data_IF_447530845842
#
_entry.id   IF_447530845842
#
_cell.length_a   1.000
_cell.length_b   1.000
_cell.length_c   1.000
_cell.angle_alpha   90.00
_cell.angle_beta   90.00
_cell.angle_gamma   90.00
#
_symmetry.space_group_name_H-M   'P 1'
#
loop_
_entity.id
_entity.type
_entity.pdbx_description
1 polymer ?
#
# COMPACT_ATOMS: atom_id res chain seq x y z
N UNK A 1 33.57 -10.55 -0.04
CA UNK A 1 33.87 -10.32 1.76
C UNK A 1 32.24 -9.36 2.21
N UNK A 2 31.49 -9.53 2.52
CA UNK A 2 30.78 -8.59 3.15
C UNK A 2 30.95 -6.83 3.80
N UNK A 3 30.79 -5.89 2.89
CA UNK A 3 30.94 -4.61 3.88
C UNK A 3 30.46 -4.49 5.35
N UNK A 4 30.76 -3.78 6.47
CA UNK A 4 30.24 -4.28 7.55
C UNK A 4 30.05 -2.39 7.05
N UNK A 5 28.46 -2.08 7.29
CA UNK A 5 28.02 -0.72 7.40
C UNK A 5 28.08 -0.10 8.83
N UNK A 6 28.98 0.21 9.33
CA UNK A 6 29.55 0.89 10.37
C UNK A 6 28.36 2.13 10.72
N UNK A 7 27.42 2.39 11.12
CA UNK A 7 26.73 3.37 12.12
C UNK A 7 25.05 3.46 12.18
N UNK A 8 25.01 3.08 13.28
CA UNK A 8 24.83 4.79 14.16
C UNK A 8 24.76 4.42 15.47
N UNK A 9 25.42 5.53 16.27
CA UNK A 9 25.69 5.75 17.71
C UNK A 9 25.31 6.69 18.52
N UNK A 10 24.01 6.95 17.73
CA UNK A 10 23.30 7.96 18.18
C UNK A 10 21.79 8.03 18.45
N UNK A 11 20.82 6.82 17.96
CA UNK A 11 19.66 7.01 18.23
C UNK A 11 19.69 5.91 19.37
N UNK A 12 18.71 6.72 20.49
CA UNK A 12 18.04 5.54 21.38
C UNK A 12 17.41 4.79 21.68
N UNK A 13 16.33 4.92 20.24
CA UNK A 13 14.92 4.27 20.18
C UNK A 13 15.26 4.08 19.07
N UNK A 14 13.78 2.82 18.24
CA UNK A 14 13.49 3.10 16.95
C UNK A 14 11.89 2.53 17.35
N UNK A 15 11.45 2.72 16.51
CA UNK A 15 9.69 2.60 16.12
C UNK A 15 9.91 1.46 14.86
N UNK A 16 10.17 0.44 15.61
CA UNK A 16 9.83 -0.68 14.29
C UNK A 16 8.98 -0.98 13.41
N UNK A 17 7.71 -1.43 14.18
CA UNK A 17 6.48 -0.95 13.82
C UNK A 17 5.17 -0.25 14.23
N UNK A 18 4.34 0.07 13.51
CA UNK A 18 3.14 0.53 13.86
C UNK A 18 2.03 -0.42 12.84
N UNK A 19 1.43 -1.32 13.50
CA UNK A 19 0.38 -1.85 12.91
C UNK A 19 -1.06 -2.56 13.53
N UNK A 20 -2.08 -2.38 12.44
CA UNK A 20 -3.09 -2.85 12.33
C UNK A 20 -3.75 -4.08 12.25
N UNK A 21 -3.59 -5.18 13.43
CA UNK A 21 -4.05 -6.59 13.52
C UNK A 21 -4.84 -7.15 14.43
N UNK A 22 -6.22 -7.54 13.62
CA UNK A 22 -7.39 -8.18 14.79
C UNK A 22 -7.83 -7.21 15.56
N UNK A 23 -8.07 -6.33 14.67
CA UNK A 23 -8.59 -4.91 15.80
C UNK A 23 -8.03 -4.72 16.89
N UNK A 24 -6.54 -4.42 16.70
CA UNK A 24 -5.67 -3.98 17.38
C UNK A 24 -4.69 -2.92 16.83
N UNK A 25 -4.23 -2.10 17.59
CA UNK A 25 -3.18 -1.29 17.32
C UNK A 25 -2.25 -2.04 18.04
N UNK A 26 -0.96 -2.10 16.92
CA UNK A 26 0.51 -3.07 17.70
C UNK A 26 1.43 -2.12 17.24
N UNK A 27 2.44 -1.68 18.97
CA UNK A 27 3.15 -0.59 18.49
C UNK A 27 4.36 -1.11 19.31
N UNK A 28 5.73 -1.78 18.29
CA UNK A 28 6.49 -2.50 18.55
C UNK A 28 8.19 -1.44 18.10
N UNK A 29 8.99 -1.76 18.82
CA UNK A 29 10.32 -1.23 18.80
C UNK A 29 11.36 -1.67 19.95
N UNK A 30 12.26 -0.22 20.07
CA UNK A 30 12.97 -0.93 21.50
C UNK A 30 13.95 0.67 21.99
N UNK A 31 14.25 0.60 22.59
CA UNK A 31 14.62 1.97 23.64
C UNK A 31 15.75 1.81 24.65
N UNK A 32 16.72 1.85 24.23
CA UNK A 32 18.14 1.80 25.15
C UNK A 32 18.25 2.24 26.68
N UNK A 33 17.51 2.93 27.26
CA UNK A 33 17.27 3.23 28.57
C UNK A 33 16.04 2.98 29.19
N UNK A 34 15.13 2.11 28.45
CA UNK A 34 14.19 1.34 28.97
C UNK A 34 14.24 1.36 29.98
N UNK A 35 14.92 0.31 30.68
CA UNK A 35 15.57 0.28 32.15
C UNK A 35 15.57 1.14 33.31
N UNK A 36 15.57 2.51 33.40
CA UNK A 36 15.37 3.66 33.49
C UNK A 36 14.02 4.18 33.98
N UNK A 37 13.18 3.50 33.32
CA UNK A 37 11.60 4.00 33.27
C UNK A 37 10.75 2.68 34.10
N UNK A 38 9.43 3.13 35.29
CA UNK A 38 8.55 2.60 35.64
C UNK A 38 7.22 2.09 34.89
N UNK A 39 7.14 3.00 34.05
CA UNK A 39 5.85 3.07 33.38
C UNK A 39 5.86 3.44 32.12
N UNK A 40 5.69 2.55 30.73
CA UNK A 40 5.58 2.78 29.41
C UNK A 40 3.66 3.21 29.21
N UNK A 41 3.35 4.13 28.83
CA UNK A 41 2.64 4.51 28.03
C UNK A 41 2.23 4.86 26.76
N UNK A 42 1.26 4.24 25.74
CA UNK A 42 0.63 5.12 24.76
C UNK A 42 -0.13 6.00 24.92
N UNK A 43 0.34 7.74 24.50
CA UNK A 43 -0.85 8.80 24.83
C UNK A 43 -1.69 8.74 23.57
N UNK A 44 -2.58 8.34 23.43
CA UNK A 44 -3.73 8.68 21.87
C UNK A 44 -3.68 10.01 21.16
N UNK A 45 -3.92 10.09 20.77
CA UNK A 45 -4.18 11.83 19.81
C UNK A 45 -6.03 12.16 20.60
N UNK A 46 -6.54 11.26 20.82
CA UNK A 46 -7.77 11.97 21.77
C UNK A 46 -7.25 12.06 22.85
N UNK A 47 -6.21 12.09 23.54
CA UNK A 47 -5.57 11.98 25.21
C UNK A 47 -6.21 11.02 26.01
N UNK A 48 -6.74 9.93 25.53
CA UNK A 48 -6.76 8.28 26.29
C UNK A 48 -5.56 8.04 26.34
N UNK A 49 -5.06 7.44 27.22
CA UNK A 49 -4.04 6.54 27.69
C UNK A 49 -3.91 4.86 27.75
N UNK A 50 -2.80 4.10 27.83
CA UNK A 50 -3.61 3.01 27.61
C UNK A 50 -1.67 2.81 28.41
N UNK A 51 -1.75 1.46 29.29
CA UNK A 51 -0.66 2.15 30.17
C UNK A 51 -0.31 -0.04 29.75
N UNK A 52 1.09 0.52 29.14
CA UNK A 52 1.53 -0.89 28.75
C UNK A 52 1.88 -1.97 29.45
N UNK A 53 1.49 -3.79 29.81
CA UNK A 53 1.32 -4.24 30.65
C UNK A 53 2.97 -4.83 30.86
N UNK A 54 3.20 -5.52 31.91
CA UNK A 54 4.52 -5.82 31.93
C UNK A 54 5.13 -6.96 31.14
N UNK A 55 4.73 -7.32 30.20
CA UNK A 55 4.85 -8.63 29.39
C UNK A 55 5.02 -7.81 27.94
N UNK A 56 4.32 -6.65 28.02
CA UNK A 56 4.97 -5.88 26.96
C UNK A 56 6.10 -4.70 26.49
N UNK A 57 6.71 -4.63 27.69
CA UNK A 57 7.84 -3.77 27.40
C UNK A 57 9.24 -4.66 28.22
N UNK A 58 10.34 -4.01 28.37
CA UNK A 58 11.48 -4.58 28.55
C UNK A 58 11.43 -5.90 28.22
N UNK A 59 11.47 -6.45 27.26
CA UNK A 59 11.84 -7.62 26.08
C UNK A 59 12.81 -8.11 26.16
N UNK A 60 13.56 -9.09 26.02
CA UNK A 60 15.08 -9.09 25.20
C UNK A 60 14.95 -8.62 23.96
N UNK A 61 16.48 -8.50 23.55
CA UNK A 61 16.83 -7.91 22.10
C UNK A 61 18.17 -8.52 21.76
N UNK A 62 18.23 -9.54 21.55
CA UNK A 62 19.88 -10.08 20.96
C UNK A 62 20.46 -9.64 19.96
N UNK A 63 19.62 -8.68 18.94
CA UNK A 63 19.81 -8.45 18.12
C UNK A 63 20.77 -6.85 18.12
N UNK A 64 19.97 -6.10 19.26
CA UNK A 64 20.73 -5.22 19.59
C UNK A 64 21.34 -4.73 20.92
N UNK A 65 21.14 -6.09 21.21
CA UNK A 65 22.51 -6.21 22.34
C UNK A 65 23.73 -6.83 21.47
N UNK A 66 23.67 -7.32 20.32
CA UNK A 66 25.18 -7.86 19.73
C UNK A 66 25.53 -6.99 18.95
N UNK A 67 24.70 -5.70 18.68
CA UNK A 67 24.96 -4.26 18.10
C UNK A 67 25.53 -3.32 18.96
N UNK A 68 25.22 -2.82 19.82
CA UNK A 68 25.14 -2.17 20.97
C UNK A 68 26.04 -2.42 22.35
N UNK A 69 25.63 -3.30 23.23
CA UNK A 69 26.35 -3.63 24.43
C UNK A 69 25.20 -4.75 24.88
N UNK A 70 25.70 -6.01 25.39
CA UNK A 70 25.01 -6.92 26.15
C UNK A 70 24.31 -6.74 27.29
N UNK A 71 24.73 -5.61 28.07
CA UNK A 71 23.77 -4.72 28.77
C UNK A 71 22.13 -3.79 28.21
N UNK A 72 22.09 -3.75 27.37
CA UNK A 72 21.10 -3.15 26.20
C UNK A 72 20.24 -4.38 26.02
N UNK A 73 20.23 -5.67 26.31
CA UNK A 73 19.57 -6.92 26.18
C UNK A 73 17.68 -6.61 26.18
N UNK A 74 17.05 -5.51 27.76
CA UNK A 74 15.88 -5.76 28.15
C UNK A 74 15.30 -4.33 27.35
N UNK A 75 15.37 -4.40 26.33
CA UNK A 75 15.14 -3.06 25.74
C UNK A 75 13.98 -2.61 24.62
N UNK A 76 13.29 -4.42 23.99
CA UNK A 76 12.27 -4.21 23.19
C UNK A 76 10.87 -4.17 24.08
N UNK A 77 10.06 -3.27 23.51
CA UNK A 77 8.30 -3.34 23.24
C UNK A 77 8.02 -4.40 22.36
N UNK A 78 6.73 -4.46 22.69
CA UNK A 78 5.32 -4.80 21.56
C UNK A 78 4.04 -4.82 22.16
N UNK A 79 3.35 -3.22 22.21
CA UNK A 79 2.51 -2.63 23.08
C UNK A 79 1.06 -2.58 22.19
N UNK A 80 0.40 -3.72 22.71
CA UNK A 80 -0.91 -4.27 21.68
C UNK A 80 -1.79 -3.43 21.93
N UNK A 81 -2.89 -2.80 21.71
CA UNK A 81 -4.35 -1.58 22.34
C UNK A 81 -5.65 -1.74 21.36
N UNK A 82 -6.90 -1.87 21.66
CA UNK A 82 -8.03 -1.60 21.03
C UNK A 82 -7.99 -0.66 19.78
N UNK A 83 -8.34 -1.10 18.74
CA UNK A 83 -8.46 -0.06 17.67
C UNK A 83 -9.65 0.36 17.73
N UNK A 84 -9.16 1.86 18.04
CA UNK A 84 -10.71 2.94 17.70
C UNK A 84 -11.57 3.31 16.86
N UNK A 85 -12.55 3.24 17.39
CA UNK A 85 -13.81 3.12 16.55
C UNK A 85 -13.63 4.19 15.15
N UNK A 86 -13.03 5.32 15.64
CA UNK A 86 -12.72 7.10 15.18
C UNK A 86 -11.17 7.06 14.32
N UNK A 87 -10.91 5.64 14.68
CA UNK A 87 -9.18 5.80 14.00
C UNK A 87 -9.00 6.49 12.86
N UNK A 88 -8.43 7.46 12.65
CA UNK A 88 -7.55 8.13 12.00
C UNK A 88 -5.98 8.03 11.42
N UNK A 89 -5.70 8.68 10.43
CA UNK A 89 -4.13 8.97 9.92
C UNK A 89 -3.84 10.05 11.01
N UNK A 90 -4.41 11.10 11.00
CA UNK A 90 -3.99 12.26 12.00
C UNK A 90 -4.35 11.53 13.65
N UNK A 91 -5.02 10.96 13.81
CA UNK A 91 -5.37 10.01 15.55
C UNK A 91 -3.53 9.44 15.63
N UNK A 92 -3.37 8.63 14.80
CA UNK A 92 -2.15 7.80 15.12
C UNK A 92 -1.09 8.69 14.86
N UNK A 93 -0.82 10.04 13.98
CA UNK A 93 0.43 10.59 14.01
C UNK A 93 0.39 11.54 15.32
N UNK A 94 -0.89 11.61 15.96
CA UNK A 94 -0.95 12.45 17.40
C UNK A 94 -0.50 11.47 18.46
N UNK A 95 -0.13 10.47 18.31
CA UNK A 95 0.15 9.24 19.56
C UNK A 95 1.44 9.46 19.28
N UNK A 96 2.01 9.43 20.74
CA UNK A 96 2.67 9.28 21.34
C UNK A 96 3.24 7.93 22.44
N UNK A 97 4.44 7.69 22.46
CA UNK A 97 4.85 6.68 23.25
C UNK A 97 5.75 7.54 24.98
N UNK A 98 5.31 7.57 25.63
CA UNK A 98 5.35 8.72 27.42
C UNK A 98 6.07 7.12 28.25
N UNK A 99 7.47 7.22 27.91
CA UNK A 99 8.23 6.53 29.25
C UNK A 99 8.46 7.31 30.43
N UNK A 100 7.78 6.73 31.61
CA UNK A 100 7.75 7.93 33.08
C UNK A 100 8.85 7.18 34.07
N UNK A 101 9.22 8.18 34.74
CA UNK A 101 9.94 7.82 36.20
C UNK A 101 10.12 9.23 37.03
N UNK A 102 9.64 8.97 38.27
CA UNK A 102 9.60 10.12 39.28
C UNK A 102 8.73 11.59 38.87
N UNK A 103 8.12 11.44 38.21
CA UNK A 103 7.38 12.61 37.95
C UNK A 103 8.02 13.46 36.42
N UNK A 104 9.08 12.34 35.86
CA UNK A 104 9.31 12.54 34.66
C UNK A 104 9.19 12.14 33.42
N UNK A 105 8.88 12.57 32.14
CA UNK A 105 8.85 11.72 31.53
C UNK A 105 9.08 11.71 30.06
N UNK A 106 9.18 11.10 29.09
CA UNK A 106 10.65 11.29 28.14
C UNK A 106 9.24 10.62 26.77
N UNK A 107 8.69 11.55 25.52
CA UNK A 107 8.23 11.15 24.68
C UNK A 107 8.64 11.13 23.41
N UNK A 108 7.98 10.32 22.67
CA UNK A 108 8.27 9.77 21.27
C UNK A 108 7.33 9.62 20.42
N UNK A 109 7.15 10.20 19.33
CA UNK A 109 6.31 10.32 18.31
C UNK A 109 6.42 8.89 17.75
N UNK A 110 5.12 8.60 17.10
CA UNK A 110 4.78 7.39 16.50
C UNK A 110 5.60 7.42 14.95
N UNK A 111 5.23 8.83 14.62
CA UNK A 111 5.50 9.34 12.79
C UNK A 111 5.89 9.97 12.98
N UNK A 112 6.78 11.10 11.92
CA UNK A 112 7.51 12.40 11.58
C UNK A 112 5.88 12.87 10.71
N UNK A 113 5.80 14.36 11.63
CA UNK A 113 4.50 15.15 10.84
C UNK A 113 5.20 15.61 9.45
N UNK A 114 5.28 15.01 8.49
CA UNK A 114 5.56 15.87 7.07
C UNK A 114 4.56 14.98 6.63
N UNK A 115 3.09 15.10 6.50
CA UNK A 115 2.31 15.38 5.55
C UNK A 115 1.68 15.79 4.32
N UNK A 116 1.56 15.32 3.03
CA UNK A 116 1.27 16.30 2.01
C UNK A 116 -0.25 16.00 1.26
N UNK A 117 -0.75 15.00 2.51
CA UNK A 117 -2.15 14.78 2.28
C UNK A 117 -3.39 15.96 2.35
N UNK A 118 -4.38 16.04 1.67
CA UNK A 118 -5.59 16.82 1.68
C UNK A 118 -6.05 16.47 3.63
N UNK A 119 -6.36 17.57 4.26
CA UNK A 119 -6.13 17.95 5.40
C UNK A 119 -7.53 16.90 5.95
N UNK A 120 -8.72 17.44 5.15
CA UNK A 120 -9.41 16.57 5.50
C UNK A 120 -9.77 14.77 5.55
N UNK A 121 -9.21 14.21 4.85
CA UNK A 121 -9.45 12.84 4.50
C UNK A 121 -8.81 12.68 6.03
N UNK A 122 -6.96 13.16 6.41
CA UNK A 122 -6.42 12.07 7.29
C UNK A 122 -7.54 12.16 8.72
N UNK A 123 -7.72 13.73 8.71
CA UNK A 123 -8.76 13.44 9.96
C UNK A 123 -10.24 12.81 9.86
N UNK A 124 -10.92 11.81 8.50
CA UNK A 124 -11.58 11.62 8.53
C UNK A 124 -11.74 10.10 9.18
N UNK A 125 -12.13 8.98 9.79
CA UNK A 125 -12.14 7.77 10.78
C UNK A 125 -11.95 7.23 9.08
N UNK A 126 -11.27 5.93 9.49
CA UNK A 126 -10.64 5.10 8.57
C UNK A 126 -12.10 4.48 8.03
N UNK A 127 -12.54 3.89 9.08
CA UNK A 127 -14.34 3.68 8.23
C UNK A 127 -15.27 4.23 7.57
N UNK A 128 -15.34 5.66 8.09
CA UNK A 128 -16.12 6.46 6.62
C UNK A 128 -15.08 6.68 5.43
N UNK A 129 -13.72 5.78 5.24
CA UNK A 129 -13.09 6.25 4.32
C UNK A 129 -13.78 4.71 3.41
N UNK A 130 -14.05 5.87 1.92
CA UNK A 130 -14.58 4.52 0.58
C UNK A 130 -13.35 4.34 -0.06
N UNK A 131 -13.28 2.92 0.69
CA UNK A 131 -12.11 1.87 -0.23
C UNK A 131 -12.95 1.25 -1.30
N UNK A 132 -12.18 1.55 -2.30
CA UNK A 132 -12.14 0.59 -3.92
C UNK A 132 -11.18 -0.11 -3.67
N UNK A 133 -11.53 -1.75 -4.47
CA UNK A 133 -10.56 -2.76 -4.39
C UNK A 133 -10.87 -3.36 -6.05
N UNK A 134 -9.88 -2.90 -7.05
CA UNK A 134 -10.01 -3.33 -8.51
C UNK A 134 -9.26 -4.69 -8.86
N UNK A 135 -9.51 -5.61 -9.35
CA UNK A 135 -8.89 -6.87 -9.58
C UNK A 135 -9.10 -7.01 -10.97
N UNK A 136 -7.87 -7.08 -11.99
CA UNK A 136 -7.29 -7.35 -13.14
C UNK A 136 -7.49 -8.91 -13.62
N UNK A 137 -8.21 -9.43 -14.63
CA UNK A 137 -8.00 -10.92 -14.56
C UNK A 137 -8.39 -11.11 -15.82
N UNK A 138 -7.24 -12.28 -16.77
CA UNK A 138 -7.55 -13.03 -18.11
C UNK A 138 -7.05 -14.72 -17.91
N UNK A 139 -8.07 -15.55 -18.33
CA UNK A 139 -7.71 -16.49 -18.04
C UNK A 139 -6.98 -17.28 -16.75
N UNK A 140 -7.85 -16.88 -15.82
CA UNK A 140 -7.47 -17.07 -14.92
C UNK A 140 -8.35 -17.43 -13.69
N UNK A 141 -9.85 -18.18 -14.06
CA UNK A 141 -10.65 -18.48 -13.12
C UNK A 141 -10.65 -19.09 -12.06
N UNK A 142 -9.59 -20.05 -11.51
CA UNK A 142 -9.76 -20.04 -10.19
C UNK A 142 -8.94 -19.24 -9.19
N UNK A 143 -7.51 -18.61 -9.82
CA UNK A 143 -7.53 -17.94 -9.05
C UNK A 143 -7.76 -16.57 -8.45
N UNK A 144 -8.61 -15.85 -9.73
CA UNK A 144 -9.38 -14.60 -9.31
C UNK A 144 -10.49 -14.93 -8.41
N UNK A 145 -11.08 -16.06 -8.16
CA UNK A 145 -11.89 -16.92 -7.38
C UNK A 145 -11.79 -16.34 -5.89
N UNK A 146 -10.30 -17.18 -5.89
CA UNK A 146 -9.67 -17.87 -4.74
C UNK A 146 -9.32 -15.89 -3.77
N UNK A 147 -8.68 -15.05 -4.98
CA UNK A 147 -8.44 -13.88 -4.58
C UNK A 147 -9.48 -13.19 -4.65
N UNK A 148 -10.58 -13.06 -4.82
CA UNK A 148 -12.15 -12.22 -4.52
C UNK A 148 -12.44 -12.61 -2.97
N UNK A 149 -12.53 -14.00 -2.85
CA UNK A 149 -12.87 -14.67 -1.41
C UNK A 149 -12.26 -13.88 -0.74
N UNK A 150 -10.82 -14.05 -0.66
CA UNK A 150 -9.72 -13.44 0.36
C UNK A 150 -9.89 -12.35 0.84
N UNK A 151 -10.16 -11.49 -0.20
CA UNK A 151 -10.16 -10.01 -0.21
C UNK A 151 -11.97 -9.89 0.32
N UNK A 152 -12.58 -10.69 0.47
CA UNK A 152 -14.07 -10.24 0.97
C UNK A 152 -14.07 -10.84 2.61
N UNK A 153 -13.53 -12.09 2.78
CA UNK A 153 -13.20 -12.07 4.23
C UNK A 153 -12.04 -11.74 4.67
N UNK A 154 -10.72 -11.04 4.73
CA UNK A 154 -10.03 -10.83 5.14
C UNK A 154 -9.63 -9.14 5.28
N UNK A 155 -10.39 -8.14 4.28
CA UNK A 155 -10.82 -6.83 4.23
C UNK A 155 -11.40 -6.35 5.19
N UNK A 156 -10.80 -5.26 6.26
CA UNK A 156 -11.46 -4.38 7.29
C UNK A 156 -12.23 -3.39 6.24
N UNK A 157 -13.55 -2.99 6.75
CA UNK A 157 -14.20 -2.11 6.80
C UNK A 157 -15.28 -2.72 5.42
N UNK A 158 -16.05 -2.28 4.83
CA UNK A 158 -16.90 -2.57 3.59
C UNK A 158 -16.39 -2.13 2.17
N UNK A 159 -15.50 -2.64 1.69
CA UNK A 159 -14.97 -1.87 0.39
C UNK A 159 -15.81 -2.34 -0.79
N UNK A 160 -15.82 -1.03 -1.51
CA UNK A 160 -16.54 -1.35 -3.53
C UNK A 160 -14.89 -2.48 -4.13
N UNK A 161 -16.06 -3.56 -4.12
CA UNK A 161 -14.68 -4.47 -5.04
C UNK A 161 -15.45 -4.35 -6.53
N UNK A 162 -14.57 -4.68 -7.72
CA UNK A 162 -14.63 -4.72 -8.68
C UNK A 162 -13.64 -5.52 -9.62
N UNK A 163 -13.98 -6.33 -10.09
CA UNK A 163 -13.70 -7.49 -11.17
C UNK A 163 -13.48 -7.04 -12.82
N UNK A 164 -12.21 -6.66 -13.34
CA UNK A 164 -12.02 -6.83 -14.70
C UNK A 164 -11.88 -7.59 -15.57
N UNK A 165 -12.89 -8.96 -15.89
CA UNK A 165 -12.36 -9.45 -16.98
C UNK A 165 -11.78 -9.15 -18.17
N UNK A 166 -10.81 -9.71 -18.95
CA UNK A 166 -10.45 -9.18 -20.27
C UNK A 166 -10.39 -9.88 -21.32
N UNK A 167 -11.59 -10.68 -21.67
CA UNK A 167 -12.12 -11.39 -22.50
C UNK A 167 -11.73 -12.95 -22.51
N UNK A 168 -11.62 -13.31 -21.15
CA UNK A 168 -11.45 -14.84 -20.85
C UNK A 168 -11.88 -15.62 -21.69
N UNK A 169 -10.93 -16.80 -22.59
CA UNK A 169 -11.75 -17.82 -23.17
C UNK A 169 -11.83 -19.00 -22.38
N UNK A 170 -11.54 -19.07 -20.60
CA UNK A 170 -12.06 -20.16 -19.62
C UNK A 170 -13.07 -19.96 -18.83
N UNK A 171 -13.34 -20.60 -18.04
CA UNK A 171 -14.97 -20.36 -16.92
C UNK A 171 -14.80 -19.35 -16.18
N UNK A 172 -13.78 -17.89 -16.51
CA UNK A 172 -13.58 -17.10 -15.51
C UNK A 172 -15.10 -16.16 -15.35
N UNK A 173 -15.83 -16.05 -16.76
CA UNK A 173 -17.08 -15.27 -16.70
C UNK A 173 -18.19 -16.14 -15.86
N UNK A 174 -18.38 -17.17 -15.96
CA UNK A 174 -19.05 -17.77 -15.34
C UNK A 174 -19.01 -17.80 -13.71
N UNK A 175 -17.74 -18.11 -13.04
CA UNK A 175 -17.49 -18.09 -11.76
C UNK A 175 -17.69 -16.63 -11.84
N UNK A 176 -17.31 -15.58 -12.15
CA UNK A 176 -17.43 -14.27 -11.59
C UNK A 176 -18.68 -14.01 -11.35
N UNK A 177 -19.65 -14.22 -12.20
CA UNK A 177 -21.24 -14.26 -12.23
C UNK A 177 -21.62 -15.42 -11.11
N UNK A 178 -21.56 -15.80 -10.12
CA UNK A 178 -21.60 -16.69 -8.90
C UNK A 178 -21.26 -16.29 -7.58
N UNK A 179 -19.75 -14.90 -7.79
CA UNK A 179 -19.80 -14.51 -7.04
C UNK A 179 -20.31 -13.04 -6.19
N UNK A 180 -21.47 -13.16 -5.10
CA UNK A 180 -22.11 -12.02 -4.83
C UNK A 180 -21.55 -10.86 -4.15
N UNK A 181 -21.83 -9.55 -4.23
CA UNK A 181 -21.13 -8.43 -3.28
C UNK A 181 -19.94 -8.09 -4.10
N UNK A 182 -20.02 -8.12 -5.57
CA UNK A 182 -18.61 -7.43 -6.52
C UNK A 182 -19.61 -7.09 -8.15
N UNK A 183 -18.38 -6.00 -7.85
CA UNK A 183 -19.07 -5.24 -9.34
C UNK A 183 -18.11 -5.96 -10.21
N UNK A 184 -18.87 -6.50 -11.69
CA UNK A 184 -18.40 -7.35 -12.69
C UNK A 184 -18.42 -6.63 -13.89
N UNK A 185 -17.20 -6.42 -14.78
CA UNK A 185 -17.25 -6.22 -16.24
C UNK A 185 -16.65 -7.96 -17.23
N UNK A 186 -17.07 -7.93 -18.03
CA UNK A 186 -16.55 -9.02 -18.88
C UNK A 186 -16.93 -8.23 -20.41
N UNK A 187 -15.57 -8.00 -20.73
CA UNK A 187 -14.85 -6.98 -22.03
C UNK A 187 -14.03 -8.07 -23.11
N UNK A 188 -13.94 -7.65 -24.51
CA UNK A 188 -13.08 -7.86 -24.80
C UNK A 188 -11.82 -7.47 -24.65
N UNK A 189 -10.44 -8.62 -24.71
CA UNK A 189 -9.39 -8.33 -24.47
C UNK A 189 -8.78 -7.19 -24.96
N UNK A 190 -8.76 -6.15 -24.45
CA UNK A 190 -7.97 -4.86 -24.58
C UNK A 190 -6.51 -4.48 -23.92
N UNK A 191 -5.98 -5.27 -23.12
CA UNK A 191 -4.45 -5.34 -22.92
C UNK A 191 -4.59 -4.98 -21.44
N UNK A 192 -3.31 -4.66 -21.18
CA UNK A 192 -3.08 -4.29 -19.62
C UNK A 192 -3.62 -3.02 -18.81
N UNK A 193 -3.01 -2.57 -19.82
CA UNK A 193 -3.23 -0.94 -19.37
C UNK A 193 -4.59 -0.45 -19.61
N UNK A 194 -5.32 -0.74 -20.55
CA UNK A 194 -6.59 -0.29 -20.31
C UNK A 194 -7.62 -1.62 -19.50
N UNK A 195 -7.40 -2.81 -19.52
CA UNK A 195 -7.76 -2.99 -18.40
C UNK A 195 -8.12 -2.70 -16.58
N UNK A 196 -6.45 -2.35 -16.89
CA UNK A 196 -6.39 -1.51 -15.24
C UNK A 196 -7.53 -0.08 -15.32
N UNK A 197 -7.30 0.12 -16.58
CA UNK A 197 -8.03 1.89 -16.89
C UNK A 197 -9.51 1.64 -16.21
N UNK A 198 -10.15 0.55 -16.66
CA UNK A 198 -11.48 0.13 -16.59
C UNK A 198 -11.65 -0.05 -15.07
N UNK A 199 -10.99 -0.71 -14.17
CA UNK A 199 -11.03 -0.28 -12.84
C UNK A 199 -10.57 0.69 -12.16
N UNK A 200 -9.33 1.62 -12.42
CA UNK A 200 -9.15 2.68 -11.87
C UNK A 200 -10.50 3.67 -11.75
N UNK A 201 -10.85 3.78 -13.57
CA UNK A 201 -12.35 4.82 -13.89
C UNK A 201 -13.28 4.82 -13.21
N UNK A 202 -13.89 3.09 -13.05
CA UNK A 202 -14.90 3.52 -12.39
C UNK A 202 -14.86 3.51 -10.49
N UNK A 203 -13.51 2.85 -9.77
CA UNK A 203 -13.37 3.26 -8.56
C UNK A 203 -12.99 4.53 -8.33
N UNK A 204 -12.92 5.23 -9.64
CA UNK A 204 -11.99 6.72 -9.37
C UNK A 204 -13.16 7.53 -9.78
N UNK A 205 -14.15 7.13 -10.42
CA UNK A 205 -15.02 8.43 -11.17
C UNK A 205 -16.87 8.23 -11.05
N UNK A 206 -16.54 6.70 -10.93
CA UNK A 206 -18.53 6.48 -10.75
C UNK A 206 -18.59 5.95 -9.09
N UNK A 207 -17.86 5.11 -8.81
CA UNK A 207 -17.79 4.78 -6.94
C UNK A 207 -17.67 6.09 -6.10
N UNK A 208 -16.35 6.64 -6.80
CA UNK A 208 -15.83 8.11 -5.48
C UNK A 208 -15.23 7.23 -5.01
N UNK A 209 -14.61 6.17 -4.93
CA UNK A 209 -13.41 5.82 -4.15
C UNK A 209 -12.41 6.98 -3.21
N UNK A 210 -12.05 7.15 -1.46
CA UNK A 210 -11.62 7.93 -1.57
C UNK A 210 -10.11 7.41 -1.42
N UNK A 211 -10.08 6.26 -1.50
CA UNK A 211 -8.61 5.08 -1.42
C UNK A 211 -8.89 4.05 -2.74
N UNK A 212 -8.28 3.91 -3.67
CA UNK A 212 -8.38 2.30 -4.15
C UNK A 212 -6.89 1.72 -4.93
N UNK A 213 -6.66 0.70 -4.54
CA UNK A 213 -6.18 -0.33 -4.34
C UNK A 213 -6.38 -1.44 -5.94
N UNK A 214 -5.50 -1.31 -6.29
CA UNK A 214 -5.46 -2.15 -7.88
C UNK A 214 -4.46 -3.35 -7.17
N UNK A 215 -5.24 -4.98 -7.25
CA UNK A 215 -4.45 -5.75 -6.36
C UNK A 215 -4.55 -7.12 -8.08
N UNK A 216 -3.55 -7.70 -8.19
CA UNK A 216 -3.38 -8.50 -8.85
C UNK A 216 -4.13 -9.59 -8.74
N UNK A 217 -4.52 -10.59 -9.59
CA UNK A 217 -5.63 -11.59 -9.28
C UNK A 217 -4.82 -12.96 -9.13
N UNK A 218 -3.22 -12.64 -8.74
CA UNK A 218 -2.18 -13.79 -8.48
C UNK A 218 -1.73 -13.51 -6.83
N UNK A 219 -1.99 -11.97 -6.66
CA UNK A 219 -1.84 -11.43 -4.97
C UNK A 219 -3.05 -11.29 -3.85
N UNK A 220 -2.92 -12.68 -2.64
CA UNK A 220 -3.92 -12.85 -1.95
C UNK A 220 -3.58 -11.83 -0.91
N UNK A 221 -4.84 -11.51 -0.10
CA UNK A 221 -4.76 -11.26 1.56
C UNK A 221 -4.06 -12.28 2.18
N UNK A 222 -3.42 -12.21 3.26
CA UNK A 222 -3.49 -13.45 4.16
C UNK A 222 -3.50 -13.36 5.53
N UNK A 223 -3.58 -12.08 6.09
CA UNK A 223 -4.07 -11.32 7.16
C UNK A 223 -5.37 -10.51 7.45
N UNK A 224 -6.26 -10.73 8.57
CA UNK A 224 -7.47 -9.73 8.52
C UNK A 224 -7.06 -8.05 8.99
N UNK A 225 -7.65 -7.27 8.13
CA UNK A 225 -7.82 -6.01 7.95
C UNK A 225 -6.12 -5.72 7.21
N UNK A 226 -5.98 -6.29 6.47
CA UNK A 226 -4.24 -6.08 5.10
C UNK A 226 -4.62 -4.59 4.80
N UNK A 227 -5.72 -4.65 4.12
CA UNK A 227 -6.11 -3.13 3.89
C UNK A 227 -6.13 -2.05 4.87
N UNK A 228 -5.88 -2.16 6.20
CA UNK A 228 -5.69 -0.62 6.37
C UNK A 228 -4.18 0.06 6.97
N UNK A 229 -3.31 -1.05 6.67
CA UNK A 229 -1.92 -0.53 6.18
C UNK A 229 -1.88 -0.06 4.95
N UNK A 230 -2.61 -0.69 4.07
CA UNK A 230 -3.04 -0.21 2.43
C UNK A 230 -2.95 1.41 2.45
N UNK A 231 -4.43 1.84 3.54
CA UNK A 231 -5.02 3.12 3.39
C UNK A 231 -4.25 3.93 3.72
N UNK A 232 -3.69 3.67 5.43
CA UNK A 232 -2.75 4.69 5.74
C UNK A 232 -1.52 5.44 4.84
N UNK A 233 -0.82 3.96 4.23
CA UNK A 233 -0.40 4.46 3.33
C UNK A 233 -0.28 5.38 2.07
N UNK A 234 -1.85 5.02 1.38
CA UNK A 234 -2.35 6.16 0.55
C UNK A 234 -2.74 7.05 1.22
N UNK A 235 -3.31 7.51 2.44
CA UNK A 235 -3.76 8.74 2.78
C UNK A 235 -1.76 9.28 3.00
N UNK A 236 -1.29 9.10 3.63
CA UNK A 236 -0.05 9.43 3.74
C UNK A 236 1.19 10.24 2.67
N UNK A 237 0.86 8.84 1.57
CA UNK A 237 2.37 9.20 0.78
C UNK A 237 1.51 9.43 -0.66
N UNK A 238 -0.23 9.21 -0.92
CA UNK A 238 -0.60 9.33 -2.13
C UNK A 238 -0.36 8.13 -3.00
N UNK A 239 0.66 7.30 -2.93
CA UNK A 239 0.60 6.04 -3.53
C UNK A 239 1.66 4.94 -2.90
N UNK A 240 1.53 4.20 -3.18
CA UNK A 240 2.85 2.84 -2.79
C UNK A 240 2.34 1.58 -3.57
N UNK A 241 3.77 0.49 -3.48
CA UNK A 241 3.06 -0.66 -4.49
C UNK A 241 3.85 -1.49 -3.05
N UNK A 242 3.56 -2.82 -3.94
CA UNK A 242 4.06 -4.25 -2.94
C UNK A 242 5.28 -4.26 -3.25
N UNK A 243 5.93 -5.07 -1.74
CA UNK A 243 7.33 -5.71 -1.80
C UNK A 243 7.03 -6.91 -1.85
N UNK A 244 6.89 -8.02 -2.74
CA UNK A 244 6.69 -9.43 -2.06
C UNK A 244 7.87 -9.74 -1.39
N UNK A 245 8.12 -11.14 -0.48
CA UNK A 245 9.09 -11.52 0.15
C UNK A 245 9.99 -11.64 -1.06
N UNK A 246 10.27 -12.31 -1.75
CA UNK A 246 11.34 -12.48 -2.53
C UNK A 246 11.53 -11.47 -3.59
N UNK A 247 11.42 -9.92 -3.48
CA UNK A 247 11.91 -8.67 -3.92
C UNK A 247 13.29 -8.48 -3.76
N UNK A 248 13.85 -8.51 -4.97
CA UNK A 248 15.36 -7.72 -4.60
C UNK A 248 15.11 -6.20 -4.41
N UNK A 249 16.50 -5.72 -3.98
CA UNK A 249 16.73 -3.81 -4.03
C UNK A 249 16.30 -3.59 -2.97
N UNK A 250 15.69 -4.14 -1.83
CA UNK A 250 14.83 -3.56 -0.77
C UNK A 250 15.79 -2.80 -0.43
N UNK A 251 15.93 -1.53 -0.02
CA UNK A 251 16.86 -0.13 0.45
C UNK A 251 16.29 0.02 1.88
N UNK A 252 16.72 1.04 2.09
CA UNK A 252 16.49 1.69 3.91
C UNK A 252 14.53 1.21 4.14
N UNK A 253 14.02 1.52 5.05
CA UNK A 253 12.83 1.14 5.35
C UNK A 253 12.70 -0.30 6.26
N UNK A 254 11.06 -0.41 6.80
CA UNK A 254 10.71 -1.78 6.90
C UNK A 254 9.44 -2.32 6.09
N UNK A 255 9.00 -1.44 5.21
CA UNK A 255 7.88 -2.20 4.44
C UNK A 255 6.24 -1.70 4.99
N UNK A 256 6.50 -1.30 6.70
CA UNK A 256 5.03 -0.62 7.23
C UNK A 256 4.82 0.69 6.38
N UNK A 257 3.49 0.77 6.46
CA UNK A 257 3.24 2.05 6.19
C UNK A 257 3.51 3.54 6.68
N UNK A 258 4.06 3.59 7.31
CA UNK A 258 4.85 4.85 8.15
C UNK A 258 6.22 4.91 7.45
N UNK A 259 6.59 3.59 7.24
CA UNK A 259 8.37 3.24 7.11
C UNK A 259 8.50 2.53 5.77
N UNK A 260 7.52 2.92 4.76
CA UNK A 260 7.84 1.82 3.53
C UNK A 260 9.43 1.61 3.26
N UNK A 261 9.62 0.80 2.52
CA UNK A 261 10.64 0.24 2.09
C UNK A 261 10.95 1.02 0.46
N UNK A 262 12.42 1.47 0.16
CA UNK A 262 12.71 2.57 -0.77
C UNK A 262 13.51 1.63 -1.74
N UNK A 263 12.97 1.50 -2.55
CA UNK A 263 13.72 0.55 -3.87
C UNK A 263 13.96 1.74 -4.97
N UNK A 264 14.81 0.97 -5.67
CA UNK A 264 14.97 1.65 -7.23
C UNK A 264 14.48 0.46 -8.15
N UNK A 265 13.58 -0.61 -7.56
CA UNK A 265 13.16 -1.46 -8.78
C UNK A 265 11.53 -1.43 -7.74
N UNK A 266 10.77 -1.63 -9.11
CA UNK A 266 9.69 -1.73 -8.91
C UNK A 266 8.31 -2.86 -9.65
N UNK A 267 7.33 -3.68 -8.44
CA UNK A 267 6.92 -4.00 -9.12
C UNK A 267 5.22 -3.64 -8.99
N UNK A 268 4.26 -4.18 -9.36
CA UNK A 268 2.51 -3.60 -9.25
C UNK A 268 1.91 -5.17 -8.98
N UNK A 269 2.04 -6.28 -8.08
CA UNK A 269 1.16 -7.16 -7.90
C UNK A 269 0.72 -6.25 -7.14
N UNK A 270 0.26 -5.41 -6.18
CA UNK A 270 -0.85 -4.56 -5.50
C UNK A 270 0.05 -2.98 -5.80
N UNK A 271 -1.02 -2.17 -5.87
CA UNK A 271 -0.86 -0.55 -6.01
C UNK A 271 -1.52 0.07 -5.40
N UNK A 272 -1.62 0.50 -3.97
CA UNK A 272 -2.71 1.45 -3.83
C UNK A 272 -2.38 3.18 -4.13
N UNK A 273 -3.46 3.55 -3.93
CA UNK A 273 -3.54 4.92 -4.39
C UNK A 273 -4.71 6.02 -3.92
N UNK A 274 -4.15 7.23 -3.30
CA UNK A 274 -5.53 8.32 -3.04
C UNK A 274 -6.42 8.80 -3.94
N UNK A 275 -7.27 9.08 -4.41
CA UNK A 275 -7.96 9.74 -4.94
C UNK A 275 -7.56 11.14 -5.74
N UNK A 276 -6.75 12.25 -4.73
CA UNK A 276 -6.07 13.35 -4.97
C UNK A 276 -5.21 13.05 -6.00
N UNK A 277 -3.95 11.64 -5.83
CA UNK A 277 -3.15 11.66 -6.62
C UNK A 277 -3.74 10.87 -8.11
N UNK A 278 -4.60 10.09 -7.93
CA UNK A 278 -5.31 9.91 -9.33
C UNK A 278 -6.37 11.29 -9.78
N UNK A 279 -6.39 11.83 -8.89
CA UNK A 279 -7.42 13.26 -9.86
C UNK A 279 -5.93 14.13 -10.48
N UNK A 280 -4.50 14.74 -9.74
CA UNK A 280 -3.76 14.88 -10.80
C UNK A 280 -3.39 14.31 -11.77
N UNK A 281 -2.45 13.28 -11.94
CA UNK A 281 -1.82 12.25 -12.39
C UNK A 281 -2.61 11.13 -13.57
N UNK A 282 -3.57 10.90 -13.36
CA UNK A 282 -4.68 10.34 -14.08
C UNK A 282 -4.51 8.98 -14.42
N UNK A 283 -4.42 8.31 -15.26
CA UNK A 283 -4.74 6.82 -15.13
C UNK A 283 -3.31 6.25 -16.52
N UNK A 284 -3.23 4.99 -16.28
CA UNK A 284 -2.23 4.38 -17.05
C UNK A 284 -2.20 4.32 -18.53
N UNK A 285 -1.50 5.05 -19.19
CA UNK A 285 -1.69 5.51 -20.53
C UNK A 285 -1.53 3.99 -21.57
N UNK A 286 -2.38 4.14 -22.39
CA UNK A 286 -3.26 3.46 -23.28
C UNK A 286 -2.42 2.92 -24.38
N UNK A 287 -0.81 3.63 -24.55
CA UNK A 287 0.27 2.85 -25.53
C UNK A 287 0.45 1.97 -25.01
N UNK A 288 0.62 1.56 -23.86
CA UNK A 288 1.19 0.07 -23.51
C UNK A 288 0.34 -0.76 -23.24
N UNK A 289 0.00 -1.98 -24.43
CA UNK A 289 -0.93 -2.56 -24.74
C UNK A 289 -0.81 -3.86 -24.12
N UNK A 290 0.49 -4.47 -24.36
CA UNK A 290 0.84 -6.04 -23.45
C UNK A 290 1.64 -5.60 -22.44
N UNK A 291 2.77 -6.47 -22.11
CA UNK A 291 3.77 -6.52 -20.95
C UNK A 291 4.58 -5.43 -20.55
N UNK A 292 4.58 -5.10 -20.12
CA UNK A 292 5.57 -4.43 -19.23
C UNK A 292 5.73 -3.00 -19.15
N UNK A 293 6.43 -2.19 -18.65
CA UNK A 293 6.71 -0.80 -18.21
C UNK A 293 5.34 0.46 -17.65
N UNK A 294 4.18 -0.01 -18.10
CA UNK A 294 3.22 0.20 -17.81
C UNK A 294 2.67 0.69 -16.54
N UNK A 295 3.00 0.21 -15.63
CA UNK A 295 2.93 0.57 -13.83
C UNK A 295 4.15 1.69 -13.22
N UNK A 296 5.24 1.07 -14.20
CA UNK A 296 6.79 1.70 -13.41
C UNK A 296 6.89 3.25 -14.33
N UNK A 297 5.80 3.97 -15.50
CA UNK A 297 5.90 4.87 -16.08
C UNK A 297 4.48 5.47 -15.15
N UNK A 298 3.46 5.08 -15.17
CA UNK A 298 2.51 5.38 -13.97
C UNK A 298 3.14 5.83 -12.72
N UNK A 299 3.76 5.26 -11.89
CA UNK A 299 4.46 5.44 -10.57
C UNK A 299 5.53 6.65 -10.89
N UNK A 300 5.80 6.91 -11.87
CA UNK A 300 6.71 7.72 -11.78
C UNK A 300 6.10 9.00 -12.36
N UNK A 301 5.75 8.59 -12.74
CA UNK A 301 4.44 10.02 -12.88
C UNK A 301 4.01 10.98 -11.51
N UNK A 302 3.02 9.71 -10.80
CA UNK A 302 3.51 10.08 -9.18
C UNK A 302 4.09 10.61 -8.29
N UNK A 303 5.31 9.93 -8.56
CA UNK A 303 6.61 10.30 -7.97
C UNK A 303 6.66 12.03 -8.47
N UNK A 304 6.92 12.05 -9.53
CA UNK A 304 6.78 13.85 -10.66
C UNK A 304 6.06 14.45 -9.78
N UNK A 305 4.77 14.44 -9.37
CA UNK A 305 3.71 14.99 -8.98
C UNK A 305 3.71 15.13 -7.04
N UNK A 306 4.80 13.95 -6.42
CA UNK A 306 5.10 14.30 -5.25
C UNK A 306 4.59 13.32 -4.64
N UNK A 307 4.17 12.11 -4.93
CA UNK A 307 3.43 10.92 -4.56
C UNK A 307 4.01 9.90 -4.62
N UNK A 308 4.13 8.98 -3.16
CA UNK A 308 4.83 7.38 -3.37
C UNK A 308 5.88 7.11 -4.12
N UNK A 309 7.28 7.98 -3.84
CA UNK A 309 8.41 7.84 -3.88
C UNK A 309 9.05 9.10 -3.73
N UNK A 310 10.47 8.88 -3.70
CA UNK A 310 11.56 10.47 -4.20
C UNK A 310 12.15 10.66 -5.22
N UNK A 311 12.00 11.58 -5.68
CA UNK A 311 12.36 11.79 -7.66
C UNK A 311 14.05 11.87 -7.08
N UNK A 312 14.98 11.22 -8.12
CA UNK A 312 16.62 11.42 -7.70
C UNK A 312 17.00 12.99 -8.39
N UNK A 313 18.57 12.97 -8.80
CA UNK A 313 18.52 14.32 -9.13
C UNK A 313 18.21 14.38 -10.54
N UNK A 314 19.04 13.07 -11.16
CA UNK A 314 18.51 12.89 -13.01
C UNK A 314 16.94 13.28 -13.29
N UNK A 315 16.19 12.68 -12.65
CA UNK A 315 14.66 13.36 -12.38
C UNK A 315 14.09 12.21 -13.87
N UNK A 316 14.64 11.16 -14.03
CA UNK A 316 14.53 9.99 -14.71
C UNK A 316 14.58 9.01 -13.99
N UNK A 317 15.05 9.19 -12.89
CA UNK A 317 14.92 7.48 -12.01
C UNK A 317 14.28 8.39 -10.63
N UNK A 318 13.99 7.28 -10.03
CA UNK A 318 13.27 7.87 -8.29
C UNK A 318 13.76 6.33 -7.70
N UNK A 319 13.36 6.71 -6.28
CA UNK A 319 12.75 5.94 -5.30
C UNK A 319 11.45 5.68 -5.00
N UNK A 320 11.25 4.29 -5.18
CA UNK A 320 9.56 4.07 -5.01
C UNK A 320 9.51 3.88 -3.38
N UNK A 321 8.40 3.76 -3.19
CA UNK A 321 7.87 3.14 -1.68
C UNK A 321 6.70 1.66 -1.98
N UNK A 322 7.52 1.23 -1.06
CA UNK A 322 6.81 -0.49 -1.30
C UNK A 322 6.48 -0.80 0.29
N UNK A 323 5.47 -1.49 0.20
CA UNK A 323 4.98 -2.25 1.47
C UNK A 323 5.34 -3.48 1.48
N UNK A 324 5.31 -4.23 2.38
CA UNK A 324 6.35 -5.18 2.83
C UNK A 324 5.24 -6.98 2.83
N UNK A 325 3.95 -6.45 3.35
CA UNK A 325 3.06 -7.35 4.17
C UNK A 325 1.88 -7.41 4.11
N UNK A 326 1.04 -8.47 4.31
CA UNK A 326 0.01 -8.26 4.59
C UNK A 326 -0.62 -9.45 2.90
N UNK A 327 0.61 -9.53 1.83
CA UNK A 327 -0.09 -10.36 0.98
C UNK A 327 1.06 -11.21 0.43
N UNK A 328 0.57 -12.11 -0.29
CA UNK A 328 1.24 -13.56 -0.31
C UNK A 328 0.55 -13.16 -2.09
N UNK A 329 2.17 -13.52 -2.96
CA UNK A 329 1.78 -14.09 -4.27
C UNK A 329 2.23 -15.07 -4.50
N UNK A 330 0.52 -15.66 -5.53
CA UNK A 330 0.57 -17.24 -6.08
C UNK A 330 1.55 -17.18 -7.35
N UNK A 331 1.70 -18.42 -7.28
CA UNK A 331 2.54 -18.68 -8.76
C UNK A 331 1.78 -18.77 -10.01
N UNK A 332 1.58 -18.13 -10.64
CA UNK A 332 0.66 -18.15 -12.19
C UNK A 332 1.83 -18.10 -12.97
N UNK A 333 0.68 -18.51 -14.51
CA UNK A 333 1.96 -18.29 -15.94
C UNK A 333 1.71 -16.85 -16.01
N UNK A 334 2.92 -16.22 -16.32
CA UNK A 334 3.23 -14.85 -16.73
C UNK A 334 2.87 -14.91 -18.50
N UNK A 335 2.82 -13.84 -18.58
CA UNK A 335 2.25 -13.03 -19.68
C UNK A 335 3.46 -12.48 -20.74
N UNK A 336 4.57 -12.42 -19.66
CA UNK A 336 5.72 -12.18 -19.80
C UNK A 336 6.39 -12.77 -21.75
N UNK A 337 6.66 -11.14 -22.15
CA UNK A 337 7.56 -11.50 -23.55
C UNK A 337 8.32 -10.36 -23.84
N UNK A 338 9.77 -10.57 -23.92
CA UNK A 338 10.34 -9.68 -24.27
C UNK A 338 10.28 -8.83 -25.02
N UNK A 339 9.62 -9.48 -26.51
CA UNK A 339 9.10 -8.70 -27.64
C UNK A 339 8.20 -7.30 -27.21
N UNK A 340 7.27 -8.09 -25.90
CA UNK A 340 6.75 -6.62 -25.52
C UNK A 340 6.74 -5.84 -24.43
N UNK A 341 8.47 -6.38 -24.03
CA UNK A 341 8.87 -5.79 -23.29
C UNK A 341 9.50 -4.40 -24.22
N UNK A 342 10.09 -4.83 -25.08
CA UNK A 342 11.04 -3.89 -26.31
C UNK A 342 10.29 -3.00 -26.95
N UNK A 343 8.74 -2.96 -27.27
CA UNK A 343 7.89 -2.52 -27.62
C UNK A 343 7.71 -1.57 -26.74
N UNK A 344 7.15 -1.83 -25.70
CA UNK A 344 6.74 -1.08 -24.58
C UNK A 344 8.11 0.54 -24.26
N UNK A 345 9.22 -0.70 -24.11
CA UNK A 345 10.75 0.31 -23.93
C UNK A 345 10.40 1.48 -24.37
N UNK A 346 10.22 1.41 -25.63
CA UNK A 346 10.15 2.74 -27.34
C UNK A 346 9.02 3.62 -26.58
N UNK A 347 8.20 3.69 -26.23
CA UNK A 347 7.01 3.85 -25.62
C UNK A 347 7.36 4.99 -24.51
N UNK A 348 7.62 3.90 -23.65
CA UNK A 348 8.61 4.67 -22.13
C UNK A 348 9.09 5.75 -22.50
N UNK A 349 10.30 5.61 -23.38
CA UNK A 349 11.67 6.79 -23.54
C UNK A 349 10.78 7.35 -24.35
N UNK A 350 9.52 7.72 -25.28
CA UNK A 350 9.25 8.59 -26.09
C UNK A 350 8.25 9.57 -25.46
N UNK A 351 7.63 9.14 -24.11
CA UNK A 351 6.60 9.60 -23.59
C UNK A 351 7.51 10.32 -21.81
N UNK A 352 8.34 10.05 -21.39
CA UNK A 352 9.25 10.35 -20.31
C UNK A 352 8.63 11.94 -19.75
N UNK A 353 9.00 12.75 -21.09
CA UNK A 353 8.73 14.37 -20.77
C UNK A 353 7.56 15.30 -20.77
N UNK A 354 6.46 14.20 -21.35
CA UNK A 354 5.19 14.51 -21.85
C UNK A 354 4.74 14.89 -19.85
N UNK A 355 3.19 15.55 -19.82
CA UNK A 355 2.44 16.02 -19.30
C UNK A 355 2.39 15.09 -18.08
N UNK A 356 1.93 14.86 -16.99
CA UNK A 356 1.94 14.12 -15.96
C UNK A 356 0.81 13.20 -16.16
N UNK A 357 -0.48 14.34 -15.98
CA UNK A 357 -1.88 13.95 -16.36
C UNK A 357 -2.25 13.03 -18.12
N UNK A 358 -2.84 11.78 -17.22
CA UNK A 358 -3.46 11.08 -18.43
C UNK A 358 -4.87 10.60 -18.79
N UNK A 359 -5.82 10.56 -19.58
CA UNK A 359 -7.17 10.59 -19.15
C UNK A 359 -7.17 8.70 -19.11
N UNK A 360 -8.09 8.19 -18.99
CA UNK A 360 -8.36 6.50 -18.93
C UNK A 360 -8.26 5.95 -20.62
N UNK A 361 -8.19 7.24 -21.68
CA UNK A 361 -8.50 7.19 -23.22
C UNK A 361 -7.52 8.17 -23.60
N UNK A 362 -7.43 7.88 -25.02
CA UNK A 362 -6.66 8.93 -25.77
C UNK A 362 -7.21 9.59 -26.70
N UNK A 363 -8.55 9.18 -27.58
CA UNK A 363 -9.49 9.42 -28.51
C UNK A 363 -10.81 9.70 -28.62
N UNK A 364 -11.60 9.99 -29.06
CA UNK A 364 -12.95 10.07 -29.09
C UNK A 364 -13.59 8.54 -28.97
N UNK A 365 -13.14 7.60 -29.85
CA UNK A 365 -13.58 5.99 -30.05
C UNK A 365 -13.48 5.53 -28.75
N UNK A 366 -12.23 5.44 -27.90
CA UNK A 366 -11.77 5.26 -26.57
C UNK A 366 -12.50 5.57 -25.76
N UNK A 367 -12.62 7.43 -25.50
CA UNK A 367 -14.15 7.13 -24.72
C UNK A 367 -15.19 6.92 -24.04
N UNK A 368 -15.96 6.65 -25.99
CA UNK A 368 -16.85 6.12 -26.14
C UNK A 368 -17.12 4.90 -25.87
N UNK A 369 -15.78 3.78 -26.43
CA UNK A 369 -15.22 2.54 -25.63
C UNK A 369 -15.62 2.54 -23.99
N UNK A 370 -15.10 3.30 -23.49
CA UNK A 370 -15.12 3.37 -22.16
C UNK A 370 -15.93 3.39 -21.26
N UNK A 371 -16.52 4.47 -21.86
CA UNK A 371 -18.14 4.80 -21.40
C UNK A 371 -19.20 3.67 -21.65
N UNK A 372 -19.50 2.83 -22.67
CA UNK A 372 -20.61 1.66 -23.38
C UNK A 372 -19.94 0.15 -22.37
N UNK A 373 -18.40 0.49 -21.69
CA UNK A 373 -18.18 -0.79 -20.96
C UNK A 373 -18.46 -0.57 -19.29
N UNK A 374 -18.13 0.92 -18.86
CA UNK A 374 -18.92 1.11 -17.85
C UNK A 374 -20.48 1.32 -17.43
N UNK A 375 -21.48 0.76 -18.48
CA UNK A 375 -22.90 1.17 -18.71
C UNK A 375 -23.04 -0.94 -18.67
N UNK A 376 -22.06 -1.34 -18.88
CA UNK A 376 -22.35 -2.73 -18.99
C UNK A 376 -21.43 -3.68 -17.66
N UNK A 377 -20.89 -2.90 -16.49
CA UNK A 377 -20.48 -3.05 -15.26
C UNK A 377 -21.85 -3.64 -14.51
N UNK A 378 -22.29 -5.10 -14.02
CA UNK A 378 -22.99 -5.41 -13.24
C UNK A 378 -22.66 -5.59 -11.60
N UNK A 379 -23.21 -5.09 -10.80
CA UNK A 379 -23.53 -6.02 -9.46
C UNK A 379 -24.25 -6.67 -9.28
N UNK A 380 -23.38 -8.25 -8.58
CA UNK A 380 -23.76 -9.49 -8.63
C UNK A 380 -24.32 -9.50 -7.02
#
# INVERSE_FOLDING_TARGET
MMGTAKKAPNESYSIDHVRTVDGRIAIAGWFLDSANFETLRVVCGDRTLHVAQAGEWHQPSLDVAALINPHCNNVRFNIGFPFPNNLSLALIEAMELSFEKDGSALRLGLASSKNNGAADLINKPLCDIRLGIGIPTYNRSALVKETVRRVQELTHFDPVIFVSNDGSSDDTADVLGKIENIHVLNAPNAGIAWNKNRLLFHLHEVEKCDIILLLEDDAQPVVEGWNIDWMLACLRFGHVNFAPSWFPGLGRGNGSWHNPYRSTVLTAQCSGFSREALSYVGYIDTRFGRYGHEHVEHTLRLIRMGYGGLPKADRASATFFLLGEGLQVMDSVSNFSQQYVDENTKIFKTIQDECAYRSAWRDDDQIQRLRDEMRRVSRQ
#
